data_IF_485865039798
#
_entry.id   IF_485865039798
#
_cell.length_a   1.000
_cell.length_b   1.000
_cell.length_c   1.000
_cell.angle_alpha   90.00
_cell.angle_beta   90.00
_cell.angle_gamma   90.00
#
_symmetry.space_group_name_H-M   'P 1'
#
loop_
_entity.id
_entity.type
_entity.pdbx_description
1 polymer ?
#
# COMPACT_ATOMS: atom_id res chain seq x y z
N UNK A 1 9.19 -13.72 5.91
CA UNK A 1 8.21 -13.19 5.59
C UNK A 1 8.22 -12.79 4.61
N UNK A 2 7.35 -13.04 3.11
CA UNK A 2 7.40 -12.18 2.25
C UNK A 2 5.78 -11.38 2.22
N UNK A 3 5.88 -10.29 1.49
CA UNK A 3 4.47 -9.04 1.31
C UNK A 3 3.43 -9.80 1.23
N UNK A 4 3.58 -10.81 0.34
CA UNK A 4 2.19 -11.88 -0.43
C UNK A 4 2.03 -12.65 1.05
N UNK A 5 2.67 -12.94 1.63
CA UNK A 5 2.32 -13.71 3.31
C UNK A 5 1.65 -12.69 4.23
N UNK A 6 2.32 -11.69 4.52
CA UNK A 6 1.99 -10.57 5.36
C UNK A 6 0.57 -10.67 4.68
N UNK A 7 -0.12 -9.99 3.28
CA UNK A 7 -1.21 -9.44 3.25
C UNK A 7 -2.42 -10.38 2.95
N UNK A 8 -1.78 -11.69 3.20
CA UNK A 8 -2.75 -13.11 3.06
C UNK A 8 -3.06 -12.97 4.72
N UNK A 9 -2.01 -12.79 5.68
CA UNK A 9 -2.51 -13.25 7.35
C UNK A 9 -3.21 -12.14 7.78
N UNK A 10 -2.96 -10.63 7.08
CA UNK A 10 -3.84 -9.00 7.47
C UNK A 10 -5.11 -10.24 6.77
N UNK A 11 -5.51 -9.85 5.37
CA UNK A 11 -6.91 -10.24 5.24
C UNK A 11 -7.59 -11.15 5.92
N UNK A 12 -6.66 -12.40 6.43
CA UNK A 12 -7.44 -13.15 7.16
C UNK A 12 -7.81 -13.15 8.22
N UNK A 13 -7.05 -11.72 9.16
CA UNK A 13 -7.34 -11.54 10.36
C UNK A 13 -8.58 -10.09 10.46
N UNK A 14 -9.12 -9.61 9.30
CA UNK A 14 -9.58 -9.02 8.74
C UNK A 14 -10.81 -9.41 8.13
N UNK A 15 -11.10 -10.55 8.33
CA UNK A 15 -12.02 -12.04 8.34
C UNK A 15 -13.29 -11.50 6.62
N UNK A 16 -12.07 -11.33 5.74
CA UNK A 16 -12.61 -11.28 4.41
C UNK A 16 -13.12 -12.37 3.76
N UNK A 17 -14.50 -12.20 3.16
CA UNK A 17 -14.78 -13.25 2.59
C UNK A 17 -14.05 -14.05 1.23
N UNK A 18 -13.86 -14.76 1.07
CA UNK A 18 -13.01 -15.93 0.08
C UNK A 18 -13.16 -14.89 -1.24
N UNK A 19 -14.20 -14.78 -2.04
CA UNK A 19 -13.79 -13.86 -3.22
C UNK A 19 -13.26 -12.84 -3.20
N UNK A 20 -13.65 -11.81 -2.08
CA UNK A 20 -12.78 -10.55 -1.96
C UNK A 20 -11.69 -10.88 -1.53
N UNK A 21 -11.20 -11.84 -1.36
CA UNK A 21 -9.95 -11.72 -0.42
C UNK A 21 -8.94 -12.55 -1.52
N UNK A 22 -9.23 -13.60 -2.48
CA UNK A 22 -8.99 -13.86 -3.26
C UNK A 22 -8.04 -12.81 -4.24
N UNK A 23 -9.36 -12.26 -4.62
CA UNK A 23 -9.50 -10.90 -5.29
C UNK A 23 -8.41 -9.81 -5.02
N UNK A 24 -8.18 -10.06 -3.92
CA UNK A 24 -6.87 -8.82 -3.70
C UNK A 24 -5.91 -9.73 -3.59
N UNK A 25 -5.04 -10.66 -3.09
CA UNK A 25 -4.43 -11.66 -3.23
C UNK A 25 -4.06 -11.49 -4.42
N UNK A 26 -4.61 -11.82 -5.54
CA UNK A 26 -4.24 -12.48 -6.86
C UNK A 26 -3.96 -10.53 -7.57
N UNK A 27 -4.35 -9.47 -7.33
CA UNK A 27 -4.11 -8.12 -7.76
C UNK A 27 -2.86 -8.13 -6.79
N UNK A 28 -2.45 -7.71 -5.76
CA UNK A 28 -1.25 -8.02 -5.03
C UNK A 28 0.06 -8.01 -5.73
N UNK A 29 -0.29 -10.03 -6.13
CA UNK A 29 1.00 -10.57 -6.75
C UNK A 29 1.04 -10.17 -7.87
N UNK A 30 0.04 -9.46 -9.11
CA UNK A 30 0.12 -9.18 -10.39
C UNK A 30 0.79 -7.64 -10.08
N UNK A 31 0.16 -7.37 -9.46
CA UNK A 31 1.33 -5.84 -8.76
C UNK A 31 2.81 -5.87 -8.47
N UNK A 32 3.10 -6.79 -7.48
CA UNK A 32 4.88 -6.93 -7.45
C UNK A 32 5.33 -7.75 -8.77
N UNK A 33 4.70 -8.55 -9.72
CA UNK A 33 5.29 -9.03 -11.05
C UNK A 33 5.27 -8.03 -12.23
N UNK A 34 4.48 -6.91 -11.82
CA UNK A 34 4.47 -6.07 -13.23
C UNK A 34 5.61 -4.81 -12.89
N UNK A 35 5.56 -4.70 -11.18
CA UNK A 35 6.82 -3.99 -10.54
C UNK A 35 8.48 -4.39 -10.81
N UNK A 36 8.36 -5.86 -10.73
CA UNK A 36 9.42 -6.87 -10.35
C UNK A 36 9.99 -6.55 -12.18
N UNK A 37 9.05 -6.28 -13.43
CA UNK A 37 9.42 -6.63 -14.68
C UNK A 37 9.88 -4.79 -15.21
N UNK A 38 8.95 -3.87 -14.54
CA UNK A 38 9.41 -2.57 -14.64
C UNK A 38 10.92 -1.91 -14.41
N UNK A 39 11.20 -1.99 -13.01
CA UNK A 39 12.33 -1.71 -12.08
C UNK A 39 13.20 -3.09 -11.77
N UNK A 40 13.09 -4.25 -12.32
CA UNK A 40 14.28 -5.26 -12.06
C UNK A 40 14.10 -5.73 -10.29
N UNK A 41 13.55 -5.42 -9.74
CA UNK A 41 13.33 -5.58 -7.96
C UNK A 41 11.76 -5.87 -7.80
N UNK A 42 12.30 -6.26 -6.75
CA UNK A 42 10.92 -7.39 -5.88
C UNK A 42 10.54 -6.41 -4.93
N UNK A 43 9.11 -6.14 -4.50
CA UNK A 43 9.19 -5.79 -3.24
C UNK A 43 9.44 -6.13 -1.85
N UNK A 44 10.05 -7.41 -1.72
CA UNK A 44 10.71 -7.53 -1.03
C UNK A 44 12.39 -7.47 -0.86
N UNK A 45 12.51 -6.21 -1.54
CA UNK A 45 14.23 -5.99 -1.77
C UNK A 45 14.49 -5.11 -0.08
N UNK A 46 15.48 -5.32 0.22
CA UNK A 46 16.30 -5.23 1.67
C UNK A 46 17.19 -4.27 1.40
N UNK A 47 17.64 -3.55 0.35
CA UNK A 47 18.38 -2.21 0.02
C UNK A 47 17.87 -0.94 0.53
N UNK A 48 16.35 -0.42 0.03
CA UNK A 48 15.49 0.60 0.97
C UNK A 48 15.77 0.77 2.47
N UNK A 49 15.77 1.92 2.78
CA UNK A 49 15.27 2.35 4.66
C UNK A 49 14.44 2.20 4.83
N UNK A 50 13.92 2.28 5.99
CA UNK A 50 12.28 2.40 6.38
C UNK A 50 11.78 3.98 5.93
N UNK A 51 12.55 4.89 5.84
CA UNK A 51 12.22 6.03 5.50
C UNK A 51 12.24 6.24 4.23
N UNK A 52 12.64 5.80 3.43
CA UNK A 52 12.07 5.63 2.12
C UNK A 52 10.99 4.90 1.56
N UNK A 53 10.87 3.41 2.30
CA UNK A 53 9.48 2.97 2.32
C UNK A 53 8.57 3.84 2.85
N UNK A 54 8.20 4.44 3.95
CA UNK A 54 7.65 5.60 3.74
C UNK A 54 7.04 6.86 3.50
N UNK A 55 8.38 7.05 2.81
CA UNK A 55 8.19 8.32 1.80
C UNK A 55 7.59 7.68 0.39
N UNK A 56 7.99 6.57 -0.01
CA UNK A 56 7.08 5.85 -0.77
C UNK A 56 5.70 5.60 -0.51
N UNK A 57 5.39 5.42 0.21
CA UNK A 57 3.85 5.07 0.92
C UNK A 57 3.24 6.66 1.15
N UNK A 58 3.94 7.71 1.43
CA UNK A 58 3.42 9.13 1.26
C UNK A 58 2.84 9.11 0.03
N UNK A 59 4.08 9.15 -1.01
CA UNK A 59 3.57 9.24 -2.69
C UNK A 59 2.33 8.73 -2.55
N UNK A 60 2.20 7.41 -2.49
CA UNK A 60 1.05 6.54 -3.01
C UNK A 60 -0.27 7.20 -2.47
N UNK A 61 -0.45 7.34 -1.25
CA UNK A 61 -1.65 7.79 -0.91
C UNK A 61 -1.67 8.72 -1.02
N UNK A 62 -0.89 10.09 -1.46
CA UNK A 62 -1.59 11.10 -2.28
C UNK A 62 -1.88 10.97 -3.45
N UNK A 63 -1.67 9.93 -4.22
CA UNK A 63 -1.76 10.16 -5.61
C UNK A 63 -3.15 9.37 -5.02
N UNK A 64 -3.02 8.36 -4.38
CA UNK A 64 -4.83 7.87 -4.00
C UNK A 64 -5.68 8.73 -4.00
N UNK A 65 -5.09 9.62 -3.52
CA UNK A 65 -6.23 10.86 -2.36
C UNK A 65 -6.89 11.02 -3.69
N UNK A 66 -6.07 11.99 -4.54
CA UNK A 66 -6.32 12.64 -6.26
C UNK A 66 -7.48 11.74 -6.60
N UNK A 67 -7.16 10.63 -7.02
CA UNK A 67 -7.85 9.87 -7.56
C UNK A 67 -8.91 9.35 -7.00
N UNK A 68 -9.21 9.27 -5.96
CA UNK A 68 -10.85 9.17 -5.08
C UNK A 68 -11.29 10.59 -5.40
N UNK A 69 -11.03 11.63 -5.28
CA UNK A 69 -11.67 12.97 -5.45
C UNK A 69 -12.00 12.70 -6.81
N UNK A 70 -10.84 12.55 -7.92
CA UNK A 70 -11.62 12.45 -9.42
C UNK A 70 -12.77 11.80 -9.49
N UNK A 71 -12.76 10.57 -8.93
CA UNK A 71 -14.30 9.51 -8.53
C UNK A 71 -15.14 9.65 -7.82
N UNK A 72 -15.09 10.99 -7.13
CA UNK A 72 -15.93 11.59 -6.41
C UNK A 72 -16.03 10.64 -5.00
N UNK A 73 -15.59 10.15 -4.70
CA UNK A 73 -14.95 8.93 -3.51
C UNK A 73 -14.19 10.08 -2.19
N UNK A 74 -15.39 11.01 -1.95
CA UNK A 74 -14.44 11.91 -0.95
C UNK A 74 -14.01 11.28 0.95
N UNK A 75 -14.31 9.91 1.16
CA UNK A 75 -14.16 9.83 1.96
C UNK A 75 -13.13 8.77 2.26
N UNK A 76 -13.00 8.07 0.98
CA UNK A 76 -12.06 7.08 0.81
C UNK A 76 -10.53 8.61 0.77
N UNK A 77 -10.57 9.72 -0.12
CA UNK A 77 -9.82 10.29 -0.34
C UNK A 77 -9.38 11.42 1.30
N UNK A 78 -10.60 11.48 2.23
CA UNK A 78 -10.44 11.78 4.16
C UNK A 78 -9.53 10.46 4.41
N UNK A 79 -9.37 9.33 4.11
CA UNK A 79 -8.90 7.98 4.66
C UNK A 79 -7.58 8.22 4.66
N UNK A 80 -7.19 8.36 3.00
CA UNK A 80 -5.63 8.08 2.64
C UNK A 80 -4.95 9.75 3.46
N UNK A 81 -5.88 10.79 2.86
CA UNK A 81 -5.00 12.17 3.51
C UNK A 81 -4.84 12.23 5.42
N UNK A 82 -5.50 11.14 5.88
CA UNK A 82 -5.20 11.12 7.17
C UNK A 82 -3.93 9.91 7.52
N UNK A 83 -4.09 8.87 7.04
CA UNK A 83 -2.81 8.02 6.88
C UNK A 83 -1.68 8.71 6.26
N UNK A 84 -1.72 9.98 5.06
CA UNK A 84 -0.62 10.54 5.17
C UNK A 84 0.00 11.80 5.87
N UNK A 85 -0.87 12.62 6.56
CA UNK A 85 -0.60 13.05 7.76
C UNK A 85 0.21 11.89 9.04
N UNK A 86 -0.31 11.25 9.31
CA UNK A 86 0.05 10.41 10.85
C UNK A 86 1.50 9.65 10.20
N UNK A 87 2.60 9.56 9.04
CA UNK A 87 3.39 9.37 8.24
C UNK A 87 4.02 10.55 8.62
N UNK A 88 3.89 11.93 8.10
CA UNK A 88 4.46 12.82 8.35
C UNK A 88 4.90 13.18 9.72
N UNK A 89 3.65 13.24 10.48
CA UNK A 89 4.00 13.69 11.90
C UNK A 89 5.01 12.19 12.42
N UNK A 90 5.05 11.39 12.30
CA UNK A 90 5.96 9.98 12.72
C UNK A 90 7.48 10.60 12.16
N UNK A 91 7.47 11.30 10.83
CA UNK A 91 9.14 11.73 10.30
C UNK A 91 9.49 12.72 11.49
N UNK A 92 8.79 13.50 11.72
CA UNK A 92 8.65 14.84 12.23
C UNK A 92 9.23 14.92 13.57
N UNK A 93 8.25 13.44 14.23
CA UNK A 93 8.56 13.40 15.49
C UNK A 93 10.36 12.83 15.75
N UNK A 94 11.02 12.90 14.82
CA UNK A 94 12.43 12.43 15.21
C UNK A 94 13.87 13.20 15.45
#
# INVERSE_FOLDING_TARGET
>A
MTVLETVNDITRTMQLELPVRGKLLFMVEARQSTGKKKYGHSIDRDDLTREEWLQHLLEEMLDGAQYAMKANKYEFARTLLRMAAAIIEEQESI
#
